data_IF_614722400908
#
_entry.id   IF_614722400908
#
_cell.length_a   1.000
_cell.length_b   1.000
_cell.length_c   1.000
_cell.angle_alpha   90.00
_cell.angle_beta   90.00
_cell.angle_gamma   90.00
#
_symmetry.space_group_name_H-M   'P 1'
#
loop_
_entity.id
_entity.type
_entity.pdbx_description
1 polymer ?
#
# COMPACT_ATOMS: atom_id res chain seq x y z
N UNK A 1 2.70 -43.52 -47.09
CA UNK A 1 1.47 -43.86 -46.14
C UNK A 1 2.11 -43.35 -44.86
N UNK A 2 1.68 -42.61 -44.42
CA UNK A 2 2.01 -41.89 -43.25
C UNK A 2 0.46 -42.23 -41.81
N UNK A 3 1.13 -43.01 -41.26
CA UNK A 3 0.16 -43.43 -40.31
C UNK A 3 -0.48 -42.18 -39.13
N UNK A 4 -1.72 -41.94 -38.83
CA UNK A 4 -2.44 -41.32 -38.00
C UNK A 4 -2.43 -41.97 -36.42
N UNK A 5 -1.99 -41.69 -35.53
CA UNK A 5 -1.61 -41.80 -34.13
C UNK A 5 -3.13 -41.46 -33.13
N UNK A 6 -4.08 -41.92 -33.19
CA UNK A 6 -5.08 -41.71 -32.25
C UNK A 6 -4.90 -41.82 -30.80
N UNK A 7 -5.55 -40.26 -30.47
CA UNK A 7 -5.08 -40.03 -28.82
C UNK A 7 -6.34 -41.29 -28.23
N UNK A 8 -5.72 -41.82 -26.75
CA UNK A 8 -6.46 -42.55 -26.37
C UNK A 8 -7.93 -41.58 -25.46
N UNK A 9 -9.11 -42.36 -25.03
CA UNK A 9 -9.54 -41.73 -24.44
C UNK A 9 -9.92 -41.29 -22.70
N UNK A 10 -10.58 -39.79 -22.52
CA UNK A 10 -10.27 -39.71 -20.81
C UNK A 10 -11.82 -40.76 -19.83
N UNK A 11 -11.10 -40.69 -18.83
CA UNK A 11 -12.08 -41.57 -18.12
C UNK A 11 -13.31 -41.10 -17.82
N UNK A 12 -14.38 -41.23 -17.57
CA UNK A 12 -16.31 -41.02 -17.32
C UNK A 12 -15.91 -40.26 -15.83
N UNK A 13 -16.66 -39.39 -15.57
CA UNK A 13 -16.57 -38.51 -14.07
C UNK A 13 -17.61 -39.48 -13.49
N UNK A 14 -17.73 -40.25 -12.37
CA UNK A 14 -18.78 -40.79 -12.03
C UNK A 14 -19.50 -39.92 -10.65
N UNK A 15 -20.46 -39.79 -10.23
CA UNK A 15 -21.63 -38.96 -9.83
C UNK A 15 -21.72 -38.77 -8.51
N UNK A 16 -21.00 -37.38 -7.30
CA UNK A 16 -21.49 -37.75 -6.15
C UNK A 16 -22.89 -37.32 -5.80
N UNK A 17 -23.25 -38.15 -4.77
CA UNK A 17 -24.24 -38.43 -3.99
C UNK A 17 -24.45 -37.48 -3.46
N UNK A 18 -25.06 -36.83 -2.89
CA UNK A 18 -25.63 -35.58 -1.78
C UNK A 18 -25.57 -36.64 -0.70
N UNK A 19 -25.08 -36.26 0.83
CA UNK A 19 -25.54 -36.63 1.79
C UNK A 19 -25.77 -35.40 3.02
N UNK A 20 -27.40 -35.23 3.07
CA UNK A 20 -28.06 -34.32 4.52
C UNK A 20 -27.76 -34.94 5.45
N UNK A 21 -27.35 -33.90 6.85
CA UNK A 21 -28.52 -34.02 7.37
C UNK A 21 -27.67 -33.41 8.88
N UNK A 22 -28.06 -32.67 9.41
CA UNK A 22 -28.51 -31.17 10.11
C UNK A 22 -27.94 -31.52 11.86
N UNK A 23 -27.02 -30.31 12.11
CA UNK A 23 -27.55 -30.11 13.97
C UNK A 23 -27.98 -28.58 14.24
N UNK A 24 -28.99 -28.79 14.72
CA UNK A 24 -29.62 -26.96 15.81
C UNK A 24 -28.41 -27.63 16.84
N UNK A 25 -28.22 -26.33 17.35
CA UNK A 25 -28.19 -26.12 18.91
C UNK A 25 -27.64 -24.61 19.23
N UNK A 26 -29.01 -23.58 19.61
CA UNK A 26 -28.60 -22.82 20.97
C UNK A 26 -27.83 -22.00 21.44
N UNK A 27 -28.51 -20.47 21.07
CA UNK A 27 -28.12 -18.90 21.82
C UNK A 27 -27.72 -19.60 23.17
N UNK A 28 -27.05 -18.70 23.66
CA UNK A 28 -27.16 -18.27 25.09
C UNK A 28 -25.98 -17.32 25.25
N UNK A 29 -27.40 -16.05 25.44
CA UNK A 29 -27.03 -14.60 25.88
C UNK A 29 -27.01 -14.62 27.91
N UNK A 30 -26.52 -13.96 28.29
CA UNK A 30 -26.52 -13.04 29.75
C UNK A 30 -25.22 -12.62 30.13
N UNK A 31 -24.84 -11.41 30.00
CA UNK A 31 -24.80 -10.61 31.00
C UNK A 31 -24.66 -10.83 32.14
N UNK A 32 -23.41 -10.20 32.76
CA UNK A 32 -23.24 -9.43 34.31
C UNK A 32 -22.31 -8.29 34.31
N UNK A 33 -22.69 -6.97 34.51
CA UNK A 33 -22.56 -6.22 35.06
C UNK A 33 -21.59 -6.73 36.76
N UNK A 34 -20.54 -5.75 37.00
CA UNK A 34 -20.38 -4.86 38.39
C UNK A 34 -19.86 -4.18 38.65
N UNK A 35 -19.73 -2.44 38.61
CA UNK A 35 -19.21 -1.63 39.36
C UNK A 35 -17.68 -2.07 40.60
N UNK A 36 -16.94 -1.09 39.94
CA UNK A 36 -16.25 -0.15 41.41
C UNK A 36 -15.40 1.13 40.99
N UNK A 37 -15.40 2.02 41.20
CA UNK A 37 -15.13 3.02 42.17
C UNK A 37 -13.84 3.77 42.09
N UNK A 38 -13.36 4.63 41.89
CA UNK A 38 -12.02 5.89 41.72
C UNK A 38 -11.90 7.18 41.52
N UNK A 39 -12.33 7.72 42.22
CA UNK A 39 -11.87 9.22 41.87
C UNK A 39 -10.47 9.73 41.70
N UNK A 40 -10.52 10.58 41.18
CA UNK A 40 -9.14 12.13 41.75
C UNK A 40 -9.06 13.31 40.85
N UNK A 41 -9.56 14.33 41.24
CA UNK A 41 -8.98 16.05 41.11
C UNK A 41 -7.81 15.88 40.85
N UNK A 42 -7.63 17.15 40.08
CA UNK A 42 -6.93 18.32 40.01
C UNK A 42 -7.14 19.31 39.26
N UNK A 43 -7.60 20.60 39.59
CA UNK A 43 -7.78 21.94 39.14
C UNK A 43 -6.61 22.79 38.93
N UNK A 44 -6.23 23.73 38.18
CA UNK A 44 -5.79 24.96 38.60
C UNK A 44 -6.12 25.78 37.35
N UNK A 45 -7.03 26.69 36.89
CA UNK A 45 -7.31 27.99 37.77
C UNK A 45 -6.45 28.86 37.43
N UNK A 46 -6.07 30.43 36.21
CA UNK A 46 -7.56 31.19 35.97
C UNK A 46 -6.59 32.97 36.54
N UNK A 47 -6.76 33.51 35.36
CA UNK A 47 -6.28 34.96 35.75
C UNK A 47 -6.68 36.19 34.32
N UNK A 48 -7.25 36.73 34.99
CA UNK A 48 -8.08 37.87 33.43
C UNK A 48 -7.17 38.67 34.05
N UNK A 49 -6.66 40.05 33.01
CA UNK A 49 -6.21 41.15 33.14
C UNK A 49 -5.89 42.29 31.80
N UNK A 50 -6.55 43.31 32.02
CA UNK A 50 -7.02 44.22 30.78
C UNK A 50 -5.65 45.38 31.68
N UNK A 51 -5.39 45.91 30.01
CA UNK A 51 -3.98 47.43 30.51
C UNK A 51 -3.48 47.86 29.16
N UNK A 52 -3.99 49.04 28.86
CA UNK A 52 -3.03 49.34 27.54
C UNK A 52 -2.15 50.01 27.67
N UNK A 53 -1.21 49.90 26.21
CA UNK A 53 -0.43 51.34 26.27
C UNK A 53 1.24 51.13 25.77
N UNK A 54 1.44 50.95 24.07
CA UNK A 54 2.40 52.04 23.58
C UNK A 54 3.91 51.61 23.98
N UNK A 55 4.29 51.66 22.31
CA UNK A 55 6.22 52.40 22.01
C UNK A 55 6.55 51.06 21.80
N UNK A 56 7.29 50.43 20.85
CA UNK A 56 8.48 50.17 20.60
C UNK A 56 8.55 49.12 19.50
N UNK A 57 7.85 49.11 17.80
CA UNK A 57 8.24 48.11 16.85
C UNK A 57 9.55 48.00 16.70
N UNK A 58 10.24 46.95 16.69
CA UNK A 58 11.01 46.43 16.17
C UNK A 58 10.54 44.33 15.44
N UNK A 59 10.24 44.91 14.01
CA UNK A 59 9.97 43.55 13.33
C UNK A 59 10.96 42.98 13.32
N UNK A 60 11.34 41.89 13.42
CA UNK A 60 12.26 41.15 13.50
C UNK A 60 11.39 40.17 11.88
N UNK A 61 12.03 40.67 10.39
CA UNK A 61 11.64 40.15 9.73
C UNK A 61 12.38 38.50 9.82
N UNK A 62 11.57 37.55 9.84
CA UNK A 62 11.59 36.34 10.00
C UNK A 62 12.50 36.11 8.53
N UNK A 63 13.44 35.64 7.80
CA UNK A 63 13.73 35.12 6.28
C UNK A 63 12.68 34.92 5.95
N UNK A 64 12.50 35.26 4.70
CA UNK A 64 10.81 33.78 4.07
C UNK A 64 12.14 32.72 3.55
N UNK A 65 11.14 31.55 4.49
CA UNK A 65 11.80 30.39 5.01
C UNK A 65 11.70 30.02 3.45
N UNK A 66 12.56 29.86 2.51
CA UNK A 66 12.60 29.42 1.22
C UNK A 66 12.28 27.40 1.29
N UNK A 67 11.05 27.42 1.16
CA UNK A 67 10.54 25.93 1.07
C UNK A 67 10.10 26.59 -0.37
N UNK A 68 11.85 26.07 -0.80
CA UNK A 68 12.24 25.48 -2.67
C UNK A 68 11.06 24.48 -2.27
N UNK A 69 10.00 24.51 -2.75
CA UNK A 69 8.93 23.52 -3.15
C UNK A 69 9.58 22.63 -4.54
N UNK A 70 10.57 21.76 -4.57
CA UNK A 70 10.85 21.23 -5.56
C UNK A 70 10.35 20.27 -5.56
N UNK A 71 9.44 19.88 -5.90
CA UNK A 71 8.45 18.94 -6.61
C UNK A 71 7.33 18.27 -5.42
N UNK A 72 6.11 19.45 -5.45
CA UNK A 72 4.80 19.00 -5.44
C UNK A 72 4.90 17.83 -4.12
N UNK A 73 4.21 17.70 -3.08
CA UNK A 73 4.12 16.36 -2.37
C UNK A 73 3.19 15.13 -2.49
N UNK A 74 3.36 14.48 -3.60
CA UNK A 74 2.56 13.14 -4.08
C UNK A 74 1.86 12.18 -3.11
N UNK A 75 1.10 11.86 -2.95
CA UNK A 75 0.31 10.77 -1.92
C UNK A 75 -0.05 9.42 -3.29
N UNK A 76 0.27 8.23 -2.62
CA UNK A 76 -0.19 7.17 -3.34
C UNK A 76 -1.17 6.44 -3.77
N UNK A 77 -2.02 7.56 -3.84
CA UNK A 77 -3.28 7.78 -4.60
C UNK A 77 -2.68 8.74 -6.09
N UNK A 78 -1.83 8.91 -6.19
CA UNK A 78 -1.37 9.79 -7.52
C UNK A 78 -0.85 8.44 -8.23
N UNK A 79 -0.38 7.41 -7.72
CA UNK A 79 0.67 6.57 -7.99
C UNK A 79 -0.03 5.09 -9.22
N UNK A 80 -0.98 5.51 -9.65
CA UNK A 80 -2.10 4.56 -10.63
C UNK A 80 -1.80 2.87 -9.88
N UNK A 81 -2.40 3.13 -8.83
CA UNK A 81 -2.36 2.12 -7.94
C UNK A 81 -3.01 0.57 -8.96
N UNK A 82 -2.78 -0.50 -8.19
CA UNK A 82 -3.11 -1.89 -9.30
C UNK A 82 -4.35 -2.46 -7.91
N UNK A 83 -5.04 -2.89 -8.62
CA UNK A 83 -6.08 -3.46 -7.98
C UNK A 83 -4.96 -4.84 -7.18
N UNK A 84 -5.69 -5.12 -5.66
CA UNK A 84 -5.29 -6.25 -5.17
C UNK A 84 -5.80 -8.09 -5.12
N UNK A 85 -4.92 -8.24 -5.30
CA UNK A 85 -5.56 -10.17 -5.77
C UNK A 85 -5.68 -10.19 -4.29
N UNK A 86 -7.19 -10.65 -3.70
CA UNK A 86 -7.50 -11.07 -2.80
C UNK A 86 -7.59 -12.42 -2.27
N UNK A 87 -6.84 -13.48 -1.86
CA UNK A 87 -8.09 -15.05 -1.57
C UNK A 87 -7.84 -15.04 -0.41
N UNK A 88 -8.63 -16.01 0.14
CA UNK A 88 -9.07 -16.53 1.36
C UNK A 88 -7.91 -17.10 2.12
N UNK A 89 -7.40 -17.18 3.16
CA UNK A 89 -6.15 -17.59 4.08
C UNK A 89 -6.02 -19.08 3.79
N UNK A 90 -7.45 -19.82 3.66
CA UNK A 90 -7.25 -21.35 3.80
C UNK A 90 -7.17 -21.61 2.68
N UNK A 91 -6.41 -21.30 1.45
CA UNK A 91 -6.17 -21.30 0.18
C UNK A 91 -5.05 -22.11 0.33
N UNK A 92 -4.99 -23.30 -0.73
CA UNK A 92 -3.12 -23.92 -0.63
C UNK A 92 -2.35 -23.23 -1.54
N UNK A 93 -1.12 -22.99 -1.12
CA UNK A 93 0.30 -22.70 -1.87
C UNK A 93 0.18 -22.55 -3.72
N UNK A 94 0.08 -24.10 -3.70
CA UNK A 94 -0.59 -24.20 -5.54
C UNK A 94 -1.64 -23.67 -5.90
N UNK A 95 -2.48 -23.24 -5.48
CA UNK A 95 -3.84 -22.43 -5.81
C UNK A 95 -3.16 -21.33 -5.69
N UNK A 96 -3.03 -20.52 -4.72
CA UNK A 96 -2.33 -19.16 -4.95
C UNK A 96 -1.27 -18.84 -5.69
N UNK A 97 -0.43 -19.60 -6.06
CA UNK A 97 0.93 -19.36 -6.94
C UNK A 97 -0.38 -19.43 -8.33
N UNK A 98 -0.90 -20.33 -8.57
CA UNK A 98 -1.69 -20.41 -10.17
C UNK A 98 -2.87 -18.96 -10.15
N UNK A 99 -3.09 -18.25 -9.32
CA UNK A 99 -4.27 -17.11 -9.58
C UNK A 99 -2.81 -15.97 -9.37
N UNK A 100 -2.09 -16.02 -8.60
CA UNK A 100 -0.89 -15.02 -9.03
C UNK A 100 -0.08 -14.78 -10.49
N UNK A 101 -0.17 -16.08 -10.96
CA UNK A 101 0.47 -15.89 -12.62
C UNK A 101 -0.58 -15.79 -13.66
N UNK A 102 -1.66 -16.14 -13.15
CA UNK A 102 -2.60 -15.61 -14.18
C UNK A 102 -3.28 -14.10 -14.06
N UNK A 103 -2.87 -13.65 -12.94
CA UNK A 103 -2.95 -12.28 -12.95
C UNK A 103 -1.86 -10.92 -13.10
N UNK A 104 -0.84 -12.31 -13.33
CA UNK A 104 0.77 -11.28 -13.29
C UNK A 104 1.11 -10.40 -12.12
N UNK A 105 0.98 -11.51 -11.31
CA UNK A 105 1.45 -10.38 -9.93
C UNK A 105 2.65 -11.20 -9.21
N UNK A 106 3.02 -10.79 -7.97
CA UNK A 106 4.53 -11.15 -7.39
C UNK A 106 3.96 -11.49 -5.82
N UNK A 107 2.64 -10.71 -5.53
CA UNK A 107 2.46 -10.74 -4.00
C UNK A 107 0.54 -10.62 -3.93
N UNK A 108 -0.08 -11.35 -3.18
CA UNK A 108 -1.34 -11.52 -3.12
C UNK A 108 -1.98 -11.29 -1.58
N UNK A 109 -2.92 -10.59 -1.10
CA UNK A 109 -3.70 -10.44 -0.21
C UNK A 109 -4.80 -11.51 0.24
N UNK A 110 -4.15 -12.06 1.99
CA UNK A 110 -5.06 -12.77 2.21
C UNK A 110 -6.43 -12.27 3.39
N UNK A 111 -7.36 -13.06 3.13
CA UNK A 111 -8.66 -12.84 4.04
C UNK A 111 -8.87 -13.51 4.69
N UNK A 112 -9.62 -13.70 5.93
CA UNK A 112 -9.72 -14.01 7.26
C UNK A 112 -11.49 -14.76 7.02
N UNK A 113 -12.15 -15.50 8.04
CA UNK A 113 -13.23 -15.61 7.54
C UNK A 113 -14.27 -14.70 7.70
N UNK A 114 -14.21 -13.11 8.10
CA UNK A 114 -14.90 -12.17 8.34
C UNK A 114 -14.67 -11.36 7.12
N UNK A 115 -13.74 -11.68 6.07
CA UNK A 115 -13.38 -11.20 4.48
C UNK A 115 -12.33 -9.39 5.10
N UNK A 116 -11.96 -9.44 6.73
CA UNK A 116 -10.68 -8.69 6.74
C UNK A 116 -9.02 -9.01 6.52
N UNK A 117 -8.14 -8.39 5.88
CA UNK A 117 -7.36 -8.42 5.54
C UNK A 117 -6.12 -9.17 7.11
N UNK A 118 -6.17 -10.42 6.92
CA UNK A 118 -5.24 -11.35 7.75
C UNK A 118 -3.50 -11.39 7.35
N UNK A 119 -3.41 -11.06 6.16
CA UNK A 119 -1.69 -11.19 5.85
C UNK A 119 -1.27 -11.08 4.38
N UNK A 120 -0.25 -11.24 3.89
CA UNK A 120 0.36 -10.98 2.87
C UNK A 120 1.43 -12.07 2.21
N UNK A 121 1.10 -12.87 1.25
CA UNK A 121 2.54 -13.52 0.77
C UNK A 121 3.14 -13.20 -0.38
N UNK A 122 4.22 -13.30 -0.69
CA UNK A 122 4.85 -12.98 -2.02
C UNK A 122 5.30 -14.11 -2.72
N UNK A 123 6.11 -13.70 -4.00
CA UNK A 123 7.18 -14.92 -4.00
C UNK A 123 8.68 -15.39 -3.61
N UNK A 124 9.34 -14.18 -2.72
CA UNK A 124 9.82 -14.40 -1.40
C UNK A 124 9.75 -15.61 -0.51
N UNK A 125 8.06 -15.10 -0.18
CA UNK A 125 7.79 -16.04 1.16
C UNK A 125 7.64 -17.42 0.34
N UNK A 126 7.15 -17.52 -1.03
CA UNK A 126 6.81 -19.03 -1.19
C UNK A 126 8.61 -19.53 -1.76
N UNK A 127 9.42 -18.78 -1.93
CA UNK A 127 10.61 -19.40 -2.36
C UNK A 127 11.57 -19.61 -0.81
N UNK A 128 11.15 -18.73 0.20
CA UNK A 128 12.07 -19.28 1.57
C UNK A 128 11.33 -19.91 2.32
N UNK A 129 9.84 -19.85 2.44
CA UNK A 129 9.30 -20.68 3.56
C UNK A 129 8.62 -22.02 2.86
N UNK A 130 8.24 -22.21 1.27
CA UNK A 130 7.71 -23.44 1.01
C UNK A 130 8.63 -24.52 0.47
N UNK A 131 9.78 -23.99 -0.65
CA UNK A 131 10.57 -24.60 -1.23
C UNK A 131 11.89 -24.72 -0.80
N UNK A 132 12.37 -24.06 0.40
CA UNK A 132 13.60 -24.13 0.91
C UNK A 132 13.54 -24.99 2.23
N UNK A 133 12.20 -25.20 2.33
CA UNK A 133 11.71 -25.79 3.47
C UNK A 133 11.02 -27.52 3.23
N UNK A 134 11.58 -27.54 1.99
CA UNK A 134 10.73 -28.40 1.63
C UNK A 134 9.06 -29.40 1.08
N UNK A 135 8.56 -27.84 1.72
CA UNK A 135 7.15 -28.34 1.84
C UNK A 135 6.16 -28.30 0.59
N UNK A 136 5.01 -29.12 0.43
CA UNK A 136 4.51 -29.65 -0.32
C UNK A 136 3.13 -28.84 -0.66
N UNK A 137 3.77 -28.13 -1.85
CA UNK A 137 2.59 -26.79 -1.85
C UNK A 137 1.38 -27.28 -2.05
N UNK A 138 0.80 -28.19 -2.51
CA UNK A 138 -0.56 -28.77 -2.34
C UNK A 138 -1.32 -29.11 -1.18
N UNK A 139 -0.23 -29.32 -0.43
CA UNK A 139 -0.90 -29.35 0.96
C UNK A 139 -0.56 -28.54 1.75
N UNK A 140 0.01 -27.39 1.52
CA UNK A 140 0.41 -25.91 2.59
C UNK A 140 -1.09 -25.48 2.19
N UNK A 141 -1.06 -24.67 3.40
CA UNK A 141 -2.21 -23.52 3.04
C UNK A 141 -1.42 -22.14 2.89
N UNK A 142 -1.63 -21.19 2.44
CA UNK A 142 -1.45 -19.86 3.05
C UNK A 142 -0.98 -18.75 3.75
N UNK A 143 -1.55 -19.11 4.98
CA UNK A 143 -1.64 -18.71 6.10
C UNK A 143 -0.71 -18.94 6.87
N UNK A 144 -0.31 -20.55 6.61
CA UNK A 144 0.99 -21.18 7.02
C UNK A 144 2.21 -20.37 6.84
N UNK A 145 2.48 -19.56 5.66
CA UNK A 145 4.09 -18.98 5.00
C UNK A 145 3.20 -17.62 5.07
N UNK A 146 2.17 -16.68 5.06
CA UNK A 146 1.98 -15.43 5.29
C UNK A 146 3.07 -14.51 6.11
N UNK A 147 2.86 -13.32 5.40
CA UNK A 147 3.21 -12.31 6.90
C UNK A 147 1.98 -11.80 7.32
N UNK A 148 1.29 -11.89 9.17
CA UNK A 148 0.29 -11.90 9.37
C UNK A 148 0.85 -10.52 9.83
N UNK A 149 -0.52 -9.58 10.15
CA UNK A 149 -0.82 -7.97 9.94
C UNK A 149 0.14 -7.20 9.36
N UNK A 150 0.37 -7.20 7.84
CA UNK A 150 1.21 -6.28 7.20
C UNK A 150 1.01 -4.88 7.29
N UNK A 151 2.17 -4.34 7.21
CA UNK A 151 2.16 -2.78 7.71
C UNK A 151 1.33 -2.49 6.18
N UNK A 152 0.47 -1.37 6.08
CA UNK A 152 -0.35 -0.99 5.42
C UNK A 152 -0.30 0.50 5.57
N UNK A 153 -0.33 1.08 3.55
CA UNK A 153 -0.68 3.10 3.94
C UNK A 153 -2.30 3.08 3.22
N UNK A 154 -2.47 4.23 3.54
CA UNK A 154 -3.76 4.96 3.14
C UNK A 154 -3.10 5.41 1.64
N UNK A 155 -4.49 5.98 1.69
CA UNK A 155 -4.36 6.71 -0.48
C UNK A 155 -4.10 7.98 -0.50
N UNK A 156 -4.07 8.76 0.99
CA UNK A 156 -2.83 9.90 1.34
C UNK A 156 -1.98 9.93 1.50
N UNK A 157 -1.19 9.20 2.31
CA UNK A 157 -0.10 8.77 2.51
C UNK A 157 1.17 9.37 1.91
N UNK A 158 2.09 9.81 2.09
CA UNK A 158 2.97 9.97 1.15
C UNK A 158 3.61 9.27 0.26
N UNK A 159 3.74 9.33 -1.20
CA UNK A 159 4.74 8.52 -1.93
C UNK A 159 6.26 7.82 -0.97
N UNK A 160 6.62 8.91 -0.70
CA UNK A 160 7.85 9.34 -0.02
C UNK A 160 7.98 8.55 0.90
N UNK A 161 7.16 8.48 2.11
CA UNK A 161 6.77 8.01 3.23
C UNK A 161 6.72 6.36 2.80
N UNK A 162 5.79 6.29 2.01
CA UNK A 162 4.95 4.46 1.46
C UNK A 162 6.71 3.98 1.04
N UNK A 163 7.71 4.37 0.16
CA UNK A 163 8.89 3.91 -0.26
C UNK A 163 9.50 3.80 1.41
N UNK A 164 10.06 5.08 2.29
CA UNK A 164 10.52 4.72 2.99
C UNK A 164 10.03 3.79 3.86
N UNK A 165 9.11 2.83 4.23
CA UNK A 165 8.39 2.10 4.87
C UNK A 165 9.03 0.65 4.29
N UNK A 166 8.77 0.83 3.01
CA UNK A 166 9.11 -0.51 1.94
C UNK A 166 10.88 -1.15 2.01
N UNK A 167 11.53 0.02 2.34
CA UNK A 167 12.74 -0.03 2.65
C UNK A 167 13.54 -0.41 3.78
N UNK A 168 12.55 0.12 4.76
CA UNK A 168 13.13 -0.28 6.23
C UNK A 168 12.92 -1.50 6.60
N UNK A 169 11.65 -1.99 6.07
CA UNK A 169 11.03 -2.86 5.97
C UNK A 169 11.63 -4.12 5.89
N UNK A 170 12.34 -3.59 4.50
CA UNK A 170 12.51 -4.75 3.71
C UNK A 170 11.29 -5.64 2.76
N UNK A 171 10.52 -5.21 2.37
CA UNK A 171 9.75 -5.30 1.74
C UNK A 171 9.24 -4.88 0.70
N UNK A 172 8.57 -5.17 -0.61
CA UNK A 172 8.15 -4.30 -1.56
C UNK A 172 6.71 -4.02 -2.02
N UNK A 173 5.97 -4.40 -1.23
CA UNK A 173 4.46 -4.50 -1.41
C UNK A 173 3.60 -3.71 -0.11
N UNK A 174 2.87 -2.48 -0.49
CA UNK A 174 2.18 -2.36 0.59
C UNK A 174 0.34 -2.20 0.72
N UNK A 175 -0.13 -3.19 1.11
CA UNK A 175 -1.46 -2.48 1.07
C UNK A 175 -2.08 -1.52 0.90
N UNK A 176 -3.24 -1.03 0.68
CA UNK A 176 -3.45 0.44 0.69
C UNK A 176 -5.02 0.22 1.37
N UNK A 177 -5.00 1.01 2.16
CA UNK A 177 -6.27 0.93 2.60
C UNK A 177 -6.59 1.80 3.42
N UNK A 178 -8.53 2.13 2.78
CA UNK A 178 -9.58 3.13 3.39
C UNK A 178 -10.59 2.69 3.82
N UNK A 179 -11.23 3.16 4.94
CA UNK A 179 -11.92 3.15 5.63
C UNK A 179 -11.87 1.52 5.96
N UNK A 180 -10.83 0.90 6.32
CA UNK A 180 -11.10 -0.29 7.05
C UNK A 180 -10.81 -1.44 5.86
N UNK A 181 -10.91 -1.23 4.64
CA UNK A 181 -11.13 -1.91 3.59
C UNK A 181 -9.90 -1.64 2.62
N UNK A 182 -9.52 -3.00 2.21
CA UNK A 182 -8.59 -3.13 1.28
C UNK A 182 -8.94 -2.43 -0.18
N UNK A 183 -8.25 -1.13 -0.72
CA UNK A 183 -8.69 -0.87 -1.98
C UNK A 183 -7.69 -1.40 -3.30
N UNK A 184 -6.23 -1.12 -3.11
CA UNK A 184 -5.17 -2.16 -4.18
C UNK A 184 -4.01 -2.30 -3.18
N UNK A 185 -2.83 -2.79 -3.74
CA UNK A 185 -1.76 -3.00 -3.67
C UNK A 185 -0.55 -1.87 -4.48
N UNK A 186 0.23 -1.28 -3.38
CA UNK A 186 1.50 -0.35 -3.65
C UNK A 186 2.48 -1.58 -3.88
N UNK A 187 3.13 -1.62 -4.98
CA UNK A 187 4.83 -2.03 -5.49
C UNK A 187 5.59 -0.94 -5.36
N UNK A 188 6.67 -1.04 -4.94
CA UNK A 188 8.12 -0.47 -4.48
C UNK A 188 8.28 0.62 -6.07
N UNK A 189 7.92 -0.49 -6.88
CA UNK A 189 8.15 0.04 -8.94
C UNK A 189 7.12 1.44 -8.76
N UNK A 190 5.87 1.05 -8.47
CA UNK A 190 5.28 2.17 -8.56
C UNK A 190 5.70 3.82 -8.11
N UNK A 191 6.46 4.04 -6.85
CA UNK A 191 7.38 5.06 -6.44
C UNK A 191 8.11 5.20 -7.19
N UNK A 192 9.28 4.16 -7.36
CA UNK A 192 10.22 4.48 -8.53
C UNK A 192 10.21 5.35 -9.89
N UNK A 193 8.85 4.80 -10.81
CA UNK A 193 8.46 5.03 -11.83
C UNK A 193 8.06 6.62 -11.85
N UNK A 194 7.26 6.95 -10.41
CA UNK A 194 6.88 8.12 -10.42
C UNK A 194 8.13 8.79 -10.35
N UNK A 195 8.96 8.73 -9.63
CA UNK A 195 10.43 9.46 -9.01
C UNK A 195 11.02 9.88 -10.50
N UNK A 196 11.74 8.99 -11.05
CA UNK A 196 12.13 9.15 -12.15
C UNK A 196 11.23 9.79 -13.18
N UNK A 197 9.85 10.20 -13.67
CA UNK A 197 9.32 10.27 -14.42
C UNK A 197 9.15 11.74 -14.14
N UNK A 198 9.05 12.40 -12.52
CA UNK A 198 9.14 13.65 -12.00
C UNK A 198 10.53 14.12 -12.56
N UNK A 199 11.75 13.08 -11.82
CA UNK A 199 12.84 13.86 -12.15
C UNK A 199 13.55 13.92 -13.98
N UNK A 200 12.12 13.23 -14.83
CA UNK A 200 12.75 13.58 -16.01
C UNK A 200 11.81 15.10 -16.44
N UNK A 201 10.75 15.24 -15.96
CA UNK A 201 9.97 16.57 -16.22
C UNK A 201 11.03 17.88 -15.32
N UNK A 202 11.19 17.51 -14.44
CA UNK A 202 11.64 18.64 -13.83
C UNK A 202 13.50 19.00 -15.01
N UNK A 203 14.14 18.20 -14.97
CA UNK A 203 14.92 17.96 -16.57
C UNK A 203 14.85 18.91 -17.65
N UNK A 204 13.34 18.27 -18.43
CA UNK A 204 12.77 18.74 -19.41
C UNK A 204 12.71 20.42 -19.00
N UNK A 205 12.09 20.43 -18.33
CA UNK A 205 11.64 22.28 -17.79
C UNK A 205 12.54 22.98 -17.26
N UNK A 206 13.72 22.12 -16.66
CA UNK A 206 14.88 23.47 -16.42
C UNK A 206 15.77 23.71 -17.62
N UNK A 207 15.59 22.67 -18.79
CA UNK A 207 16.54 23.42 -20.21
C UNK A 207 15.25 24.03 -20.94
N UNK A 208 14.16 23.57 -21.13
CA UNK A 208 13.38 25.21 -21.24
C UNK A 208 13.60 25.91 -20.86
N UNK A 209 13.47 26.21 -20.02
CA UNK A 209 14.00 27.78 -19.36
C UNK A 209 15.04 28.14 -19.89
N UNK A 210 16.40 26.99 -19.37
CA UNK A 210 17.89 28.18 -19.41
C UNK A 210 17.53 28.67 -21.35
N UNK A 211 16.57 27.87 -22.13
CA UNK A 211 16.90 27.99 -23.59
C UNK A 211 16.30 29.00 -23.64
N UNK A 212 15.00 29.45 -22.83
CA UNK A 212 14.22 31.01 -23.20
C UNK A 212 15.10 31.95 -22.52
N UNK A 213 15.91 31.81 -21.77
CA UNK A 213 16.77 32.81 -21.35
C UNK A 213 17.65 33.46 -21.97
N UNK A 214 18.20 32.38 -22.55
CA UNK A 214 19.32 32.84 -23.75
C UNK A 214 18.84 33.59 -24.54
N UNK A 215 17.55 33.05 -25.35
CA UNK A 215 16.68 33.47 -26.21
C UNK A 215 16.84 35.30 -26.47
N UNK A 216 16.46 35.66 -24.81
CA UNK A 216 16.29 36.72 -24.28
C UNK A 216 17.59 38.03 -24.17
N UNK A 217 18.63 36.94 -23.71
CA UNK A 217 19.69 37.79 -23.92
C UNK A 217 20.23 37.86 -25.56
N UNK A 218 19.56 37.39 -26.04
CA UNK A 218 20.28 37.69 -27.56
C UNK A 218 19.56 39.33 -28.32
N UNK A 219 18.16 38.70 -27.63
CA UNK A 219 17.34 39.74 -28.59
C UNK A 219 17.89 41.43 -27.50
N UNK A 220 18.06 41.41 -26.57
CA UNK A 220 18.81 42.65 -25.85
C UNK A 220 20.03 42.86 -26.22
N UNK A 221 21.00 42.17 -26.36
CA UNK A 221 22.39 42.20 -26.44
C UNK A 221 22.61 42.86 -28.50
N UNK A 222 21.36 42.48 -29.27
CA UNK A 222 21.36 43.28 -30.91
C UNK A 222 20.55 44.57 -30.37
N UNK A 223 19.78 45.15 -29.50
CA UNK A 223 19.15 46.42 -29.20
C UNK A 223 19.61 47.55 -29.02
N UNK A 224 21.00 47.38 -28.60
CA UNK A 224 21.90 48.45 -27.73
C UNK A 224 23.32 48.78 -28.76
N UNK A 225 23.54 47.98 -29.70
CA UNK A 225 24.78 47.97 -30.62
C UNK A 225 24.69 48.63 -31.78
N UNK A 226 23.42 49.70 -31.91
CA UNK A 226 22.79 50.59 -32.86
C UNK A 226 22.86 51.74 -32.81
#
# INVERSE_FOLDING_TARGET
>A
MSGEVAAPPLPRRNGMKRNQNPTTIRKHASDNATTTTGANNNNNGGGDGSGAAAAGGWTLNKPPSSQSSVGGERTVKKLRLSKALTIPEGTTVSEACRRMAARRVDAVLLTDANALLSGIVTDKDIATRVIAEELRPEQTVVSKIMTRNPIFVTSDTLAIEALQKMVQGKFRHLPVVENGEVIALLDITKCLYDAISRMEKAAEQGSAIAAAVEGVERQWGSAFSG
#
